data_IF_214579927372
#
_entry.id   IF_214579927372
#
_cell.length_a   1.000
_cell.length_b   1.000
_cell.length_c   1.000
_cell.angle_alpha   90.00
_cell.angle_beta   90.00
_cell.angle_gamma   90.00
#
_symmetry.space_group_name_H-M   'P 1'
#
loop_
_entity.id
_entity.type
_entity.pdbx_description
1 polymer ?
#
# COMPACT_ATOMS: atom_id res chain seq x y z
N UNK A 1 17.60 -27.23 -49.10
CA UNK A 1 16.87 -27.46 -47.39
C UNK A 1 17.45 -26.59 -46.60
N UNK A 2 17.45 -25.06 -46.59
CA UNK A 2 18.34 -24.20 -45.73
C UNK A 2 17.37 -22.96 -45.79
N UNK A 3 15.84 -23.37 -46.06
CA UNK A 3 14.49 -22.19 -45.84
C UNK A 3 13.72 -22.26 -44.89
N UNK A 4 13.81 -23.98 -44.81
CA UNK A 4 12.61 -24.34 -43.48
C UNK A 4 13.03 -23.63 -42.27
N UNK A 5 14.61 -23.50 -41.79
CA UNK A 5 14.92 -23.34 -40.47
C UNK A 5 14.33 -21.89 -40.14
N UNK A 6 14.42 -20.92 -41.04
CA UNK A 6 13.99 -19.50 -40.48
C UNK A 6 12.84 -19.14 -40.00
N UNK A 7 11.84 -20.32 -40.84
CA UNK A 7 10.42 -19.91 -40.90
C UNK A 7 10.11 -20.88 -39.04
N UNK A 8 10.70 -21.68 -39.00
CA UNK A 8 10.45 -22.19 -37.72
C UNK A 8 11.03 -21.47 -36.11
N UNK A 9 12.02 -20.88 -36.46
CA UNK A 9 12.15 -19.76 -35.06
C UNK A 9 11.53 -18.76 -35.22
N UNK A 10 11.26 -17.77 -36.66
CA UNK A 10 10.39 -17.10 -36.55
C UNK A 10 8.94 -16.36 -35.55
N UNK A 11 8.50 -17.75 -36.20
CA UNK A 11 7.12 -18.50 -35.06
C UNK A 11 7.12 -19.03 -33.69
N UNK A 12 8.27 -19.52 -33.20
CA UNK A 12 8.20 -19.52 -31.76
C UNK A 12 8.51 -17.98 -31.08
N UNK A 13 9.06 -17.12 -31.48
CA UNK A 13 9.65 -15.65 -31.24
C UNK A 13 8.41 -15.18 -30.87
N UNK A 14 7.43 -14.71 -31.77
CA UNK A 14 6.44 -14.49 -32.02
C UNK A 14 5.21 -14.98 -31.08
N UNK A 15 5.13 -16.27 -30.56
CA UNK A 15 4.62 -17.18 -29.23
C UNK A 15 5.09 -16.70 -28.22
N UNK A 16 6.73 -16.72 -28.17
CA UNK A 16 7.09 -16.03 -26.80
C UNK A 16 6.57 -14.36 -26.63
N UNK A 17 6.58 -13.32 -27.29
CA UNK A 17 5.89 -12.24 -27.27
C UNK A 17 4.12 -12.40 -26.76
N UNK A 18 3.81 -13.48 -26.96
CA UNK A 18 2.15 -13.46 -26.22
C UNK A 18 2.42 -13.94 -25.04
N UNK A 19 3.13 -14.95 -24.56
CA UNK A 19 3.04 -15.96 -23.02
C UNK A 19 3.87 -14.49 -21.90
N UNK A 20 4.74 -13.56 -22.31
CA UNK A 20 5.31 -12.46 -21.71
C UNK A 20 4.10 -11.96 -21.37
N UNK A 21 2.98 -12.54 -20.59
CA UNK A 21 2.66 -11.31 -19.45
C UNK A 21 3.13 -10.71 -18.58
N UNK A 22 3.65 -10.11 -19.18
CA UNK A 22 4.24 -8.95 -17.99
C UNK A 22 3.40 -8.76 -17.12
N UNK A 23 4.09 -8.45 -15.98
CA UNK A 23 3.23 -8.65 -14.34
C UNK A 23 2.52 -7.18 -15.16
N UNK A 24 1.05 -7.08 -15.13
CA UNK A 24 0.77 -5.55 -15.69
C UNK A 24 1.01 -4.85 -14.37
N UNK A 25 1.80 -3.54 -15.24
CA UNK A 25 2.07 -2.24 -14.47
C UNK A 25 2.43 -2.28 -12.86
N UNK A 26 3.45 -1.64 -12.87
CA UNK A 26 4.20 -0.76 -12.14
C UNK A 26 2.72 -0.21 -11.45
N UNK A 27 2.29 -0.54 -10.23
CA UNK A 27 0.97 0.09 -9.95
C UNK A 27 0.89 1.65 -10.28
N UNK A 28 -0.06 2.02 -11.34
CA UNK A 28 -0.08 3.68 -10.94
C UNK A 28 -0.86 4.20 -10.78
N UNK A 29 -0.69 4.34 -9.39
CA UNK A 29 -1.77 4.97 -8.39
C UNK A 29 -0.72 4.56 -6.75
N UNK A 30 -1.94 4.88 -5.84
CA UNK A 30 -1.28 4.67 -4.61
C UNK A 30 -1.38 2.73 -4.51
N UNK A 31 -0.20 2.63 -3.65
CA UNK A 31 0.09 1.30 -3.03
C UNK A 31 -0.67 1.68 -1.40
N UNK A 32 -1.53 0.72 -0.95
CA UNK A 32 -2.10 0.55 -0.21
C UNK A 32 -1.74 -0.61 0.86
N UNK A 33 -0.83 -0.56 2.13
CA UNK A 33 -0.81 -1.35 3.23
C UNK A 33 -1.21 -1.51 4.01
N UNK A 34 -2.18 -2.50 4.58
CA UNK A 34 -2.80 -2.65 5.71
C UNK A 34 -1.64 -3.55 6.50
N UNK A 35 -2.06 -3.26 7.83
CA UNK A 35 -1.41 -4.03 9.18
C UNK A 35 -2.91 -4.64 9.61
N UNK A 36 -2.57 -5.66 10.45
CA UNK A 36 -3.00 -6.33 11.08
C UNK A 36 -3.00 -7.42 11.87
N UNK A 37 -3.72 -8.27 12.78
CA UNK A 37 -3.26 -9.13 13.73
C UNK A 37 -2.50 -10.34 12.59
N UNK A 38 -2.72 -10.78 11.37
CA UNK A 38 -2.52 -11.78 10.21
C UNK A 38 -1.50 -11.67 9.53
N UNK A 39 -1.23 -10.05 9.69
CA UNK A 39 -0.21 -9.49 8.41
C UNK A 39 0.82 -8.40 9.04
N UNK A 40 1.34 -8.66 10.65
CA UNK A 40 1.87 -7.62 11.54
C UNK A 40 2.91 -7.28 10.81
N UNK A 41 3.49 -7.63 9.55
CA UNK A 41 4.38 -6.85 8.89
C UNK A 41 4.28 -5.88 7.98
N UNK A 42 2.82 -5.95 7.41
CA UNK A 42 1.73 -5.33 6.76
C UNK A 42 1.84 -6.07 5.63
N UNK A 43 0.47 -6.37 4.73
CA UNK A 43 -0.15 -6.52 3.16
C UNK A 43 -0.21 -5.67 2.06
N UNK A 44 -0.17 -6.21 1.17
CA UNK A 44 -0.35 -5.04 0.43
C UNK A 44 -1.66 -5.31 -0.33
N UNK A 45 -2.95 -4.61 -0.41
CA UNK A 45 -4.47 -5.13 -0.56
C UNK A 45 -4.85 -4.23 -1.82
N UNK A 46 -5.61 -4.58 -2.26
CA UNK A 46 -6.20 -3.88 -3.70
C UNK A 46 -7.81 -3.11 -2.88
N UNK A 47 -8.08 -1.95 -3.76
CA UNK A 47 -9.02 -1.08 -3.18
C UNK A 47 -10.11 -1.79 -2.90
N UNK A 48 -10.60 -2.98 -3.93
CA UNK A 48 -11.76 -4.03 -3.76
C UNK A 48 -11.81 -4.47 -2.25
N UNK A 49 -10.58 -5.32 -2.27
CA UNK A 49 -10.36 -5.94 -1.13
C UNK A 49 -10.36 -4.97 0.32
N UNK A 50 -10.20 -4.15 0.09
CA UNK A 50 -10.69 -3.12 1.73
C UNK A 50 -11.83 -2.56 1.76
N UNK A 51 -12.65 -2.55 0.18
CA UNK A 51 -14.03 -1.60 0.63
C UNK A 51 -14.85 -2.85 1.12
N UNK A 52 -14.53 -4.36 0.69
CA UNK A 52 -15.64 -5.38 1.15
C UNK A 52 -15.41 -5.91 2.59
N UNK A 53 -14.02 -5.25 3.38
CA UNK A 53 -14.15 -5.17 4.64
C UNK A 53 -14.73 -4.14 5.02
N UNK A 54 -15.27 -2.95 4.21
CA UNK A 54 -15.59 -1.77 5.38
C UNK A 54 -17.29 -1.81 5.02
N UNK A 55 -17.63 -3.18 3.89
CA UNK A 55 -19.17 -2.75 3.54
C UNK A 55 -19.95 -3.41 4.81
N UNK A 56 -21.37 -2.80 4.64
CA UNK A 56 -22.22 -2.86 5.65
C UNK A 56 -22.17 -4.12 6.71
N UNK A 57 -21.80 -5.36 6.28
CA UNK A 57 -21.76 -6.62 6.79
C UNK A 57 -20.10 -6.93 6.90
N UNK A 58 -19.56 -5.91 6.65
CA UNK A 58 -17.56 -6.46 7.20
C UNK A 58 -17.47 -6.17 8.41
N UNK A 59 -16.49 -6.73 8.84
CA UNK A 59 -16.08 -6.61 10.11
C UNK A 59 -14.86 -5.60 10.75
N UNK A 60 -14.90 -4.72 10.03
CA UNK A 60 -14.36 -3.35 10.16
C UNK A 60 -15.05 -2.18 10.22
N UNK A 61 -15.12 -1.22 10.83
CA UNK A 61 -15.02 0.10 10.46
C UNK A 61 -14.18 1.50 11.00
N UNK A 62 -14.17 2.80 9.99
CA UNK A 62 -13.53 3.78 9.97
C UNK A 62 -13.42 4.27 11.00
N UNK A 63 -12.38 4.25 11.81
CA UNK A 63 -12.54 5.04 13.42
C UNK A 63 -11.93 6.50 13.09
N UNK A 64 -10.83 6.50 12.61
CA UNK A 64 -10.08 7.85 11.69
C UNK A 64 -9.33 7.73 10.46
N UNK A 65 -9.38 9.11 10.31
CA UNK A 65 -8.71 9.22 9.07
C UNK A 65 -7.84 10.14 8.54
N UNK A 66 -6.64 10.12 8.54
CA UNK A 66 -5.72 11.16 8.17
C UNK A 66 -5.20 11.80 6.57
N UNK A 67 -5.30 12.94 5.88
CA UNK A 67 -4.58 12.85 4.99
C UNK A 67 -3.56 13.50 5.07
N UNK A 68 -2.20 13.18 4.65
CA UNK A 68 -0.85 14.21 4.85
C UNK A 68 -0.18 14.27 3.50
N UNK A 69 -0.40 15.67 3.39
CA UNK A 69 0.05 16.21 2.18
C UNK A 69 1.00 17.24 2.36
N UNK A 70 2.13 17.21 1.86
CA UNK A 70 3.49 17.72 1.60
C UNK A 70 4.30 18.30 0.67
N UNK A 71 4.45 19.43 0.16
CA UNK A 71 5.26 19.21 -1.30
C UNK A 71 6.50 19.38 -0.99
N UNK A 72 7.41 18.21 -2.27
CA UNK A 72 8.75 17.55 -2.17
C UNK A 72 9.29 18.75 -1.91
N UNK A 73 10.73 19.19 -0.94
CA UNK A 73 11.79 19.57 -0.51
C UNK A 73 13.16 19.13 -0.78
N UNK A 74 13.17 19.90 -2.29
CA UNK A 74 14.63 19.45 -2.59
C UNK A 74 15.71 19.29 -1.48
N UNK A 75 16.57 18.02 -1.95
CA UNK A 75 17.69 17.54 -1.20
C UNK A 75 17.12 17.00 0.63
N UNK A 76 16.01 17.21 0.49
CA UNK A 76 15.70 17.01 1.78
C UNK A 76 14.92 15.47 2.52
N UNK A 77 14.92 14.47 3.30
CA UNK A 77 13.62 13.79 3.67
C UNK A 77 13.15 14.48 4.51
N UNK A 78 11.47 14.29 4.01
CA UNK A 78 10.42 14.89 5.78
C UNK A 78 10.04 13.44 6.12
N UNK A 79 9.53 13.85 7.32
CA UNK A 79 9.23 12.77 8.41
C UNK A 79 8.08 13.38 8.72
N UNK A 80 6.72 12.75 9.02
CA UNK A 80 5.22 13.08 9.75
C UNK A 80 4.84 11.65 10.49
N UNK A 81 4.45 11.81 11.78
CA UNK A 81 3.68 11.39 12.95
C UNK A 81 2.48 11.89 12.92
N UNK A 82 2.12 10.58 12.86
CA UNK A 82 0.13 10.30 13.13
C UNK A 82 -0.18 9.81 14.56
N UNK A 83 -0.66 10.41 15.48
CA UNK A 83 -1.20 9.75 16.64
C UNK A 83 -2.35 9.74 17.00
N UNK A 84 -3.20 8.81 17.53
CA UNK A 84 -4.27 8.65 17.84
C UNK A 84 -4.07 8.05 19.57
N UNK A 85 -5.41 8.58 20.21
CA UNK A 85 -5.50 8.26 21.72
C UNK A 85 -6.97 8.12 21.53
N UNK A 86 -7.28 7.36 21.95
CA UNK A 86 -8.80 7.13 21.76
C UNK A 86 -9.19 6.36 23.27
N UNK A 87 -10.62 5.99 23.20
CA UNK A 87 -11.67 6.30 24.29
C UNK A 87 -10.79 4.17 24.79
N UNK A 88 -10.66 4.06 25.65
CA UNK A 88 -10.31 2.76 26.23
C UNK A 88 -11.10 1.62 25.94
N UNK A 89 -11.99 1.41 25.65
CA UNK A 89 -13.14 0.43 24.88
C UNK A 89 -12.58 0.28 23.31
N UNK A 90 -12.56 0.95 22.80
CA UNK A 90 -12.31 1.38 21.13
C UNK A 90 -10.57 0.42 21.43
N UNK A 91 -11.14 -0.41 20.61
CA UNK A 91 -9.62 -1.49 20.14
C UNK A 91 -9.16 -1.25 19.00
N UNK A 92 -8.36 -0.95 18.51
CA UNK A 92 -7.53 -0.58 17.19
C UNK A 92 -7.53 -2.15 16.79
N UNK A 93 -8.04 -2.41 15.86
CA UNK A 93 -7.69 -3.75 14.98
C UNK A 93 -7.36 -3.61 14.31
N UNK A 94 -6.98 -2.86 13.41
CA UNK A 94 -6.06 -2.66 11.74
C UNK A 94 -6.03 -0.98 11.59
N UNK A 95 -5.37 -1.13 10.75
CA UNK A 95 -4.89 0.30 10.19
C UNK A 95 -4.26 0.13 8.42
N UNK A 96 -4.96 1.12 7.33
CA UNK A 96 -4.25 1.17 6.27
C UNK A 96 -3.96 2.57 5.73
N UNK A 97 -2.26 2.17 5.11
CA UNK A 97 -1.35 3.61 4.71
C UNK A 97 -1.20 3.38 3.46
N UNK A 98 -1.88 4.41 2.85
CA UNK A 98 -1.51 4.16 1.62
C UNK A 98 -0.82 5.55 0.72
N UNK A 99 0.27 5.06 0.24
CA UNK A 99 1.49 5.81 -0.30
C UNK A 99 1.54 6.16 -1.96
N UNK A 100 1.85 7.33 -2.64
CA UNK A 100 2.73 7.04 -3.91
C UNK A 100 3.95 6.48 -3.49
N UNK A 101 4.20 5.52 -4.89
CA UNK A 101 5.73 4.97 -4.97
C UNK A 101 6.56 5.90 -4.88
N UNK A 102 8.03 5.91 -4.68
CA UNK A 102 8.40 4.59 -3.86
C UNK A 102 7.97 4.64 -2.31
N UNK A 103 8.04 3.06 -2.08
CA UNK A 103 7.62 2.95 -0.56
C UNK A 103 8.48 3.79 0.70
N UNK A 104 7.89 4.78 1.47
CA UNK A 104 8.39 5.38 2.36
C UNK A 104 8.91 4.67 3.50
N UNK A 105 9.56 4.47 4.59
CA UNK A 105 9.65 4.18 5.98
C UNK A 105 8.83 4.18 6.82
N UNK A 106 8.55 3.03 6.85
CA UNK A 106 7.38 3.09 8.16
C UNK A 106 7.12 2.59 9.19
N UNK A 107 7.32 3.09 10.63
CA UNK A 107 6.95 2.61 11.40
C UNK A 107 5.93 2.75 12.59
N UNK A 108 5.75 1.68 13.16
CA UNK A 108 3.79 1.93 13.87
C UNK A 108 4.29 1.10 15.19
N UNK A 109 3.13 1.51 15.81
CA UNK A 109 2.81 1.29 17.05
C UNK A 109 2.49 -0.16 17.13
N UNK A 110 2.43 -0.81 17.94
CA UNK A 110 1.72 -2.44 18.07
C UNK A 110 0.07 -2.28 17.85
N UNK A 111 -0.64 -3.01 17.18
CA UNK A 111 -2.21 -3.33 17.11
C UNK A 111 -2.49 -3.77 18.54
N UNK A 112 -4.71 -3.82 18.79
CA UNK A 112 -4.84 -4.79 19.52
C UNK A 112 -5.03 -3.17 21.02
N UNK A 113 -4.60 -2.25 20.88
CA UNK A 113 -4.33 -1.19 21.89
C UNK A 113 -5.75 0.06 21.60
N UNK A 114 -5.86 0.68 22.20
CA UNK A 114 -6.68 2.33 21.83
C UNK A 114 -5.91 3.17 21.82
N UNK A 115 -4.19 3.00 21.22
CA UNK A 115 -3.31 4.31 21.11
C UNK A 115 -2.96 3.54 19.88
N UNK A 116 -2.64 4.17 18.59
CA UNK A 116 -1.64 4.41 17.32
C UNK A 116 -0.65 5.31 17.68
N UNK A 117 1.02 5.23 17.17
CA UNK A 117 1.29 6.10 16.83
C UNK A 117 2.12 5.37 15.82
N UNK A 118 2.03 5.90 14.06
CA UNK A 118 2.36 6.01 12.60
C UNK A 118 3.42 6.85 12.38
N UNK A 119 4.79 6.63 12.30
CA UNK A 119 5.95 7.40 12.15
C UNK A 119 6.16 7.49 10.40
N UNK A 120 6.22 7.76 9.75
CA UNK A 120 6.60 8.06 8.19
C UNK A 120 7.65 8.68 7.77
N UNK A 121 8.83 8.38 6.99
CA UNK A 121 9.56 9.09 6.68
C UNK A 121 10.08 8.84 4.82
N UNK A 122 10.15 10.21 4.70
CA UNK A 122 9.89 9.75 3.23
C UNK A 122 11.32 9.37 2.58
N UNK A 123 11.58 9.40 1.11
CA UNK A 123 13.00 9.44 0.59
C UNK A 123 13.19 10.82 0.21
N UNK A 124 14.33 11.60 0.09
CA UNK A 124 14.76 12.88 -0.34
C UNK A 124 14.25 13.40 -1.75
N UNK A 125 13.98 14.40 -1.63
CA UNK A 125 13.64 15.03 -2.50
C UNK A 125 12.08 15.08 -2.72
N UNK A 126 11.15 13.89 -2.28
CA UNK A 126 10.06 12.99 -2.07
C UNK A 126 8.95 14.09 -1.54
N UNK A 127 8.55 13.82 -2.43
CA UNK A 127 6.66 14.78 -1.06
C UNK A 127 6.13 14.07 -0.37
N UNK A 128 5.64 14.34 0.51
CA UNK A 128 4.17 13.29 1.33
C UNK A 128 3.01 13.38 0.33
N UNK A 129 2.69 12.35 0.13
CA UNK A 129 1.12 12.57 -0.06
C UNK A 129 0.58 10.35 0.24
N UNK A 130 0.52 10.93 1.29
CA UNK A 130 -0.17 9.85 2.41
C UNK A 130 -1.70 9.62 3.14
N UNK A 131 -2.43 8.76 2.98
CA UNK A 131 -3.45 8.73 3.69
C UNK A 131 -3.30 7.36 4.46
N UNK A 132 -3.58 7.77 6.10
CA UNK A 132 -3.64 6.78 7.10
C UNK A 132 -4.90 6.93 7.53
N UNK A 133 -5.84 5.40 7.96
CA UNK A 133 -7.09 5.25 8.25
C UNK A 133 -6.71 4.17 9.35
N UNK A 134 -7.44 4.01 10.57
CA UNK A 134 -7.72 2.90 12.04
C UNK A 134 -8.93 2.34 11.74
N UNK A 135 -9.03 1.21 11.72
CA UNK A 135 -10.01 0.52 11.92
C UNK A 135 -10.22 -0.39 13.21
N UNK A 136 -11.56 -0.23 13.60
CA UNK A 136 -11.63 -1.05 14.38
C UNK A 136 -12.85 -2.22 14.26
N UNK A 137 -12.98 -3.27 14.96
CA UNK A 137 -14.57 -4.22 15.19
C UNK A 137 -15.48 -3.78 15.86
#
# INVERSE_FOLDING_TARGET
MRSFIIITVLSALAACYGAAVLPSEKPEGYITMVFDEESPNGRVVSEAELNNWMAPNGWYYEVSTWKCEAPPIYGEVQHFSVKYEGDPDVLIKSYSISYYPPAPVIHYSPIGTNFMEVNITTLVGREIHTTVILYSS
#
